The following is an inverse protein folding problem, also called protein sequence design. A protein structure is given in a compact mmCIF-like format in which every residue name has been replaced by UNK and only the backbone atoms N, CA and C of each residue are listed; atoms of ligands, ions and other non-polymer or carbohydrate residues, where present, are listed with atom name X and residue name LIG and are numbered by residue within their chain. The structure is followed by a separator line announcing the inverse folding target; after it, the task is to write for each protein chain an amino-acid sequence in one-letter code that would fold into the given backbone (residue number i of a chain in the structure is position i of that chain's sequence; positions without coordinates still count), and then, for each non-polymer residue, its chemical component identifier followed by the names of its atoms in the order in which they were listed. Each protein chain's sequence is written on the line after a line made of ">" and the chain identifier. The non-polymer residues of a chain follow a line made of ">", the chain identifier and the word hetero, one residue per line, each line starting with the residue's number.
data_IF_192096638852
#
_entry.id   IF_192096638852
#
_cell.length_a   1.000
_cell.length_b   1.000
_cell.length_c   1.000
_cell.angle_alpha   90.00
_cell.angle_beta   90.00
_cell.angle_gamma   90.00
#
_symmetry.space_group_name_H-M   'P 1'
#
loop_
_entity.id
_entity.type
_entity.pdbx_description
1 polymer ?
#
# COMPACT_ATOMS: atom_id res chain seq x y z
N UNK A 1 19.31 -12.67 -6.10
CA UNK A 1 20.59 -12.78 -6.81
C UNK A 1 21.06 -14.41 -7.27
N UNK A 2 21.11 -14.90 -6.32
CA UNK A 2 20.42 -16.42 -6.56
C UNK A 2 20.08 -16.66 -7.66
N UNK A 3 18.69 -16.51 -7.62
CA UNK A 3 17.78 -16.42 -8.68
C UNK A 3 18.25 -16.26 -10.08
N UNK A 4 19.15 -15.41 -10.27
CA UNK A 4 19.55 -14.80 -11.51
C UNK A 4 20.81 -15.92 -11.97
N UNK A 5 21.39 -16.38 -11.25
CA UNK A 5 22.30 -17.67 -11.39
C UNK A 5 21.95 -18.96 -11.86
N UNK A 6 20.38 -19.01 -10.96
CA UNK A 6 19.98 -20.06 -11.80
C UNK A 6 19.54 -20.08 -12.82
N UNK A 7 18.62 -18.77 -13.38
CA UNK A 7 18.30 -18.39 -14.86
C UNK A 7 19.46 -19.00 -15.65
N UNK A 8 20.18 -18.36 -15.19
CA UNK A 8 21.45 -18.24 -16.12
C UNK A 8 21.85 -19.69 -16.39
N UNK A 9 21.98 -20.68 -15.54
CA UNK A 9 22.34 -22.04 -15.88
C UNK A 9 21.57 -22.60 -16.48
N UNK A 10 20.07 -22.47 -16.35
CA UNK A 10 18.68 -23.21 -17.11
C UNK A 10 18.62 -22.82 -18.44
N UNK A 11 19.04 -21.09 -18.60
CA UNK A 11 19.11 -21.10 -20.48
C UNK A 11 20.75 -21.47 -20.49
N UNK A 12 21.25 -21.80 -20.09
CA UNK A 12 22.82 -22.02 -20.52
C UNK A 12 22.79 -23.81 -21.01
N UNK A 13 21.51 -24.32 -20.21
CA UNK A 13 21.26 -25.69 -20.23
C UNK A 13 20.35 -25.72 -21.54
N UNK A 14 19.66 -25.16 -21.86
CA UNK A 14 18.49 -25.04 -22.78
C UNK A 14 17.58 -25.88 -22.73
N UNK A 15 17.27 -25.63 -21.21
CA UNK A 15 16.03 -25.77 -20.09
C UNK A 15 15.33 -24.46 -20.25
N UNK A 16 14.75 -23.92 -21.18
CA UNK A 16 13.67 -22.81 -21.63
C UNK A 16 12.58 -22.85 -20.75
N UNK A 17 11.73 -24.13 -21.11
CA UNK A 17 10.44 -24.11 -20.16
C UNK A 17 10.49 -23.88 -18.71
N UNK A 18 11.78 -24.44 -17.78
CA UNK A 18 12.19 -24.27 -16.42
C UNK A 18 12.24 -22.69 -16.12
N UNK A 19 13.20 -22.32 -17.31
CA UNK A 19 13.95 -20.50 -16.74
C UNK A 19 12.82 -19.85 -17.35
N UNK A 20 11.51 -20.11 -17.93
CA UNK A 20 10.09 -19.47 -18.31
C UNK A 20 9.58 -19.89 -17.15
N UNK A 21 9.46 -20.66 -16.32
CA UNK A 21 8.56 -20.50 -14.81
C UNK A 21 9.38 -19.92 -13.73
N UNK A 22 10.58 -20.03 -13.54
CA UNK A 22 11.59 -19.48 -12.73
C UNK A 22 11.17 -17.77 -13.03
N UNK A 23 11.07 -17.03 -14.18
CA UNK A 23 11.00 -15.72 -14.58
C UNK A 23 9.52 -15.22 -14.09
N UNK A 24 8.65 -16.53 -13.82
CA UNK A 24 7.34 -15.71 -13.70
C UNK A 24 6.97 -16.12 -12.17
N UNK A 25 7.81 -17.18 -11.70
CA UNK A 25 7.94 -16.81 -9.99
C UNK A 25 8.66 -15.30 -9.75
N UNK A 26 10.33 -15.07 -9.71
CA UNK A 26 10.61 -13.52 -10.16
C UNK A 26 10.18 -12.59 -9.80
N UNK A 27 9.00 -13.14 -10.86
CA UNK A 27 7.88 -11.73 -11.58
C UNK A 27 7.02 -11.45 -10.41
N UNK A 28 6.44 -12.48 -10.07
CA UNK A 28 5.74 -12.26 -8.74
C UNK A 28 5.90 -12.45 -7.78
N UNK A 29 7.01 -12.84 -6.92
CA UNK A 29 7.93 -11.96 -6.06
C UNK A 29 8.20 -10.44 -6.43
N UNK A 30 8.75 -10.21 -7.12
CA UNK A 30 8.89 -8.23 -7.01
C UNK A 30 7.30 -7.79 -7.35
N UNK A 31 6.41 -8.60 -7.73
CA UNK A 31 5.24 -7.85 -7.99
C UNK A 31 4.55 -7.54 -6.29
N UNK A 32 4.56 -8.67 -5.18
CA UNK A 32 4.83 -8.98 -3.96
C UNK A 32 5.62 -8.21 -2.91
N UNK A 33 6.51 -7.56 -3.68
CA UNK A 33 7.34 -7.11 -2.69
C UNK A 33 6.60 -5.07 -2.77
N UNK A 34 6.21 -4.98 -3.72
CA UNK A 34 5.98 -3.50 -3.94
C UNK A 34 4.37 -3.25 -3.30
N UNK A 35 3.31 -4.43 -3.28
CA UNK A 35 2.10 -4.65 -2.98
C UNK A 35 2.32 -4.70 -1.01
N UNK A 36 2.88 -5.36 -0.68
CA UNK A 36 3.57 -5.20 0.67
C UNK A 36 3.97 -4.13 1.41
N UNK A 37 4.84 -3.42 0.48
CA UNK A 37 5.01 -1.53 0.70
C UNK A 37 4.50 -0.62 0.70
N UNK A 38 3.80 -0.87 -0.57
CA UNK A 38 2.18 0.01 -0.49
C UNK A 38 1.58 -0.06 0.83
N UNK A 39 0.95 -0.91 1.35
CA UNK A 39 0.40 -1.83 1.95
C UNK A 39 0.84 -0.98 3.28
N UNK A 40 2.09 -1.38 3.89
CA UNK A 40 2.03 -0.78 5.15
C UNK A 40 2.38 0.84 4.97
N UNK A 41 2.45 1.56 3.75
CA UNK A 41 2.46 3.25 3.72
C UNK A 41 0.50 3.29 3.74
N UNK A 42 -0.24 2.16 3.42
CA UNK A 42 -1.92 2.35 2.94
C UNK A 42 -2.14 2.34 4.77
N UNK A 43 -1.50 1.35 5.25
CA UNK A 43 -1.89 1.35 6.95
C UNK A 43 -1.75 2.37 7.75
N UNK A 44 -0.76 3.77 7.05
CA UNK A 44 -0.13 4.68 7.56
C UNK A 44 -0.99 6.01 7.05
N UNK A 45 -1.16 5.49 6.06
CA UNK A 45 -2.30 6.64 5.50
C UNK A 45 -3.82 6.67 6.25
N UNK A 46 -4.26 5.39 6.32
CA UNK A 46 -5.85 5.51 6.65
C UNK A 46 -5.66 5.18 8.26
N UNK A 47 -4.98 5.06 8.61
CA UNK A 47 -4.73 5.27 10.65
C UNK A 47 -4.76 6.70 10.24
N UNK A 48 -4.09 7.70 10.02
CA UNK A 48 -4.26 9.23 10.17
C UNK A 48 -5.74 9.59 9.51
N UNK A 49 -6.24 8.98 8.68
CA UNK A 49 -7.69 9.70 7.88
C UNK A 49 -8.72 9.19 9.01
N UNK A 50 -8.45 7.91 9.55
CA UNK A 50 -9.25 7.59 10.56
C UNK A 50 -9.47 8.59 11.38
N UNK A 51 -7.80 9.27 12.24
CA UNK A 51 -8.11 10.01 13.20
C UNK A 51 -8.49 11.31 12.73
N UNK A 52 -8.26 11.68 11.13
CA UNK A 52 -9.12 13.35 11.54
C UNK A 52 -10.66 13.04 11.05
N UNK A 53 -11.24 11.96 10.85
CA UNK A 53 -12.86 11.28 10.06
C UNK A 53 -12.98 11.58 11.75
N UNK A 54 -12.78 10.99 12.77
CA UNK A 54 -13.21 10.42 13.58
C UNK A 54 -13.32 11.74 15.19
N UNK A 55 -12.46 12.53 15.24
CA UNK A 55 -11.84 13.55 15.96
C UNK A 55 -12.41 14.85 15.58
N UNK A 56 -12.87 15.09 14.17
CA UNK A 56 -12.57 16.24 13.70
C UNK A 56 -11.74 17.10 13.54
N UNK A 57 -10.49 16.78 13.29
CA UNK A 57 -9.12 17.67 13.46
C UNK A 57 -7.88 17.18 13.12
N UNK A 58 -7.19 17.88 12.56
CA UNK A 58 -5.67 17.37 12.36
C UNK A 58 -4.30 17.47 12.56
N UNK A 59 -3.73 17.73 12.97
CA UNK A 59 -2.54 18.20 13.44
C UNK A 59 -1.53 17.92 12.13
N UNK A 60 -0.94 18.95 12.38
CA UNK A 60 0.53 19.24 11.31
C UNK A 60 1.55 18.02 11.55
N UNK A 61 1.91 17.07 12.35
CA UNK A 61 2.46 15.79 12.41
C UNK A 61 1.22 14.74 11.62
N UNK A 62 0.43 14.80 11.64
CA UNK A 62 -0.73 13.90 10.60
C UNK A 62 -0.76 14.21 9.12
N UNK A 63 -0.63 15.93 9.10
CA UNK A 63 -0.41 15.68 7.61
C UNK A 63 0.48 15.56 6.82
N UNK A 64 1.62 15.54 7.68
CA UNK A 64 2.74 15.49 7.57
C UNK A 64 2.90 13.57 7.09
N UNK A 65 2.59 13.05 8.05
CA UNK A 65 2.72 11.12 8.04
C UNK A 65 1.67 11.02 6.66
N UNK A 66 0.67 11.65 6.21
CA UNK A 66 -0.56 11.43 5.25
C UNK A 66 0.72 12.07 4.13
N UNK A 67 1.04 13.01 3.98
CA UNK A 67 1.83 13.35 2.69
C UNK A 67 3.00 12.32 2.47
N UNK A 68 4.06 12.15 3.08
CA UNK A 68 5.35 11.15 3.54
C UNK A 68 4.62 9.83 3.02
N UNK A 69 3.18 9.14 3.90
CA UNK A 69 2.30 8.02 3.05
C UNK A 69 1.96 7.80 1.55
N UNK A 70 1.33 8.87 1.18
CA UNK A 70 0.82 9.30 -0.07
C UNK A 70 2.38 9.09 -1.12
N UNK A 71 3.46 9.96 -1.09
CA UNK A 71 4.66 10.40 -1.52
C UNK A 71 5.68 9.08 -1.88
N UNK A 72 5.58 8.23 -0.22
CA UNK A 72 6.14 6.87 -0.75
C UNK A 72 4.91 5.63 -1.33
N UNK A 73 3.80 5.57 -1.75
CA UNK A 73 3.31 5.03 -2.46
C UNK A 73 3.26 5.35 -3.30
N UNK A 74 2.85 6.48 -3.98
CA UNK A 74 3.39 6.85 -5.38
C UNK A 74 4.94 6.34 -6.09
N UNK A 75 5.45 7.03 -5.38
CA UNK A 75 7.27 6.30 -5.36
C UNK A 75 7.58 5.13 -5.72
N UNK A 76 6.73 4.33 -4.59
CA UNK A 76 7.00 2.43 -5.11
C UNK A 76 6.13 2.04 -6.08
N UNK A 77 4.77 2.87 -6.20
CA UNK A 77 4.08 1.93 -7.85
C UNK A 77 4.58 2.80 -8.78
N UNK A 78 5.57 3.72 -9.18
CA UNK A 78 6.06 3.98 -10.33
C UNK A 78 7.09 3.54 -10.93
N UNK A 79 7.20 3.19 -12.29
CA UNK A 79 8.27 2.47 -12.24
C UNK A 79 8.95 3.40 -13.10
N UNK A 80 10.77 3.18 -12.96
CA UNK A 80 11.61 4.31 -13.29
C UNK A 80 12.02 4.16 -14.91
N UNK A 81 12.28 3.03 -15.36
CA UNK A 81 12.59 2.85 -16.68
C UNK A 81 11.56 2.65 -17.70
N UNK A 82 10.50 2.43 -17.46
CA UNK A 82 9.02 2.56 -18.53
C UNK A 82 8.41 3.27 -18.20
N UNK A 83 7.81 4.05 -18.97
CA UNK A 83 6.68 4.62 -18.49
C UNK A 83 5.57 4.03 -17.81
N UNK A 84 4.80 3.85 -16.32
CA UNK A 84 3.64 3.02 -16.20
C UNK A 84 3.87 2.79 -14.78
N UNK A 85 3.35 2.18 -13.98
CA UNK A 85 2.89 1.29 -12.80
C UNK A 85 2.89 -0.02 -12.74
N UNK A 86 3.70 -0.38 -11.22
CA UNK A 86 3.58 -2.34 -11.37
C UNK A 86 2.47 -2.42 -10.69
N UNK A 87 1.73 -1.64 -9.91
CA UNK A 87 0.32 -1.78 -9.72
C UNK A 87 -0.96 -1.29 -10.35
N UNK A 88 -1.91 -1.38 -10.90
CA UNK A 88 -2.60 -0.94 -11.30
C UNK A 88 -3.95 -0.24 -10.52
N UNK A 89 -4.99 0.29 -10.63
CA UNK A 89 -5.71 1.18 -10.49
C UNK A 89 -6.99 0.30 -9.13
N UNK A 90 -6.68 -1.07 -9.59
CA UNK A 90 -7.82 -2.17 -8.93
C UNK A 90 -7.06 -2.59 -7.66
N UNK A 91 -5.80 -2.94 -7.97
CA UNK A 91 -5.03 -3.67 -7.29
C UNK A 91 -4.36 -2.68 -5.97
N UNK A 92 -4.31 -1.05 -6.08
CA UNK A 92 -4.25 0.10 -5.47
C UNK A 92 -5.02 0.04 -4.79
N UNK A 93 -6.47 0.08 -5.09
CA UNK A 93 -7.49 0.40 -4.10
C UNK A 93 -7.68 -0.99 -3.39
N UNK A 94 -7.58 -2.47 -3.65
CA UNK A 94 -7.15 -3.50 -3.01
C UNK A 94 -6.33 -3.64 -1.83
N UNK A 95 -5.25 -2.97 -2.27
CA UNK A 95 -4.14 -2.78 -1.42
C UNK A 95 -4.63 -1.90 0.09
N UNK A 96 -5.53 -0.81 -0.89
CA UNK A 96 -6.21 0.08 0.23
C UNK A 96 -6.74 -0.52 1.72
N UNK A 97 -7.71 -1.50 0.88
CA UNK A 97 -9.11 -1.75 1.63
C UNK A 97 -7.82 -2.84 2.89
N UNK A 98 -7.14 -3.75 2.15
CA UNK A 98 -6.85 -4.52 3.35
C UNK A 98 -5.91 -3.98 4.15
N UNK A 99 -4.96 -3.06 3.96
CA UNK A 99 -4.60 -1.83 4.81
C UNK A 99 -6.06 -1.34 6.44
N UNK A 100 -7.37 -1.59 5.83
CA UNK A 100 -8.18 -0.66 6.88
C UNK A 100 -8.16 -1.35 8.25
N UNK A 101 -8.18 -2.84 8.54
CA UNK A 101 -7.88 -3.30 9.96
C UNK A 101 -7.02 -2.47 10.13
N UNK A 102 -6.08 -3.03 9.93
CA UNK A 102 -4.84 -3.03 10.62
C UNK A 102 -4.73 -1.59 10.72
N UNK A 103 -5.23 -0.37 10.22
CA UNK A 103 -5.37 0.90 10.63
C UNK A 103 -6.10 1.53 11.45
N UNK A 104 -7.07 0.57 11.31
CA UNK A 104 -8.21 0.85 12.39
C UNK A 104 -8.02 0.52 14.13
N UNK A 105 -6.79 -0.79 13.96
CA UNK A 105 -6.94 -1.17 15.36
C UNK A 105 -5.22 -0.02 16.03
N UNK A 106 -4.46 0.24 14.29
CA UNK A 106 -3.32 1.34 15.39
C UNK A 106 -4.19 2.91 15.79
N UNK A 107 -5.33 3.03 15.00
CA UNK A 107 -6.18 4.38 15.15
C UNK A 107 -7.13 4.06 16.53
N UNK A 108 -7.33 3.07 16.76
CA UNK A 108 -8.07 2.96 17.68
C UNK A 108 -6.92 3.11 19.32
N UNK A 109 -5.56 2.88 19.65
CA UNK A 109 -4.69 3.22 20.43
C UNK A 109 -4.30 4.67 20.72
N UNK A 110 -4.14 5.05 19.36
CA UNK A 110 -4.17 6.66 19.07
C UNK A 110 -5.13 7.96 19.18
N UNK A 111 -6.45 7.70 18.45
CA UNK A 111 -7.48 8.37 18.63
C UNK A 111 -8.15 9.24 19.68
N UNK A 112 -8.36 10.08 19.82
CA UNK A 112 -9.16 10.11 21.13
C UNK A 112 -7.80 9.45 22.68
N UNK A 113 -6.50 9.36 22.19
CA UNK A 113 -6.11 9.00 23.36
C UNK A 113 -6.15 7.20 24.46
N UNK A 114 -6.69 7.31 23.11
CA UNK A 114 -7.07 4.96 23.42
C UNK A 114 -8.20 4.84 23.86
N UNK A 115 -9.43 6.20 23.84
CA UNK A 115 -10.16 5.69 24.54
C UNK A 115 -12.02 4.65 24.22
N UNK A 116 -11.37 4.40 22.84
CA UNK A 116 -12.55 3.85 22.07
C UNK A 116 -11.81 2.87 21.41
N UNK A 117 -12.66 1.23 21.46
CA UNK A 117 -11.52 -0.23 21.08
C UNK A 117 -12.02 0.34 19.35
N UNK A 118 -11.43 -1.12 18.64
CA UNK A 118 -11.45 -1.02 17.43
C UNK A 118 -13.33 -0.73 16.64
N UNK A 119 -13.82 -1.97 17.54
CA UNK A 119 -15.17 -1.69 17.10
C UNK A 119 -15.97 -0.22 17.22
N UNK A 120 -16.04 0.18 18.47
CA UNK A 120 -16.75 1.53 18.66
C UNK A 120 -16.32 2.57 17.47
N UNK A 121 -14.74 2.62 17.29
CA UNK A 121 -14.73 3.58 16.14
C UNK A 121 -15.16 3.00 14.82
N UNK A 122 -15.04 2.44 14.60
CA UNK A 122 -15.75 1.63 13.34
C UNK A 122 -16.94 2.32 12.99
N UNK A 123 -17.74 2.73 14.48
CA UNK A 123 -18.86 2.72 14.35
C UNK A 123 -19.31 4.53 13.97
N UNK A 124 -18.19 5.21 13.93
CA UNK A 124 -18.30 6.43 14.17
C UNK A 124 -17.11 6.95 12.54
N UNK A 125 -16.63 6.11 11.55
CA UNK A 125 -16.38 5.80 9.96
C UNK A 125 -17.68 5.58 9.13
N UNK A 126 -17.22 7.10 8.35
CA UNK A 126 -17.80 6.36 6.81
C UNK A 126 -16.53 6.13 6.37
N UNK A 127 -16.67 4.52 6.01
CA UNK A 127 -15.90 3.94 5.30
C UNK A 127 -15.53 4.04 3.97
N UNK A 128 -17.16 4.56 2.90
CA UNK A 128 -17.11 4.90 1.58
C UNK A 128 -16.11 6.11 1.51
N UNK A 129 -16.77 7.06 2.59
CA UNK A 129 -15.97 8.42 2.68
C UNK A 129 -14.05 8.50 2.76
N UNK A 130 -14.00 7.52 3.66
CA UNK A 130 -12.33 7.22 4.33
C UNK A 130 -11.90 6.86 2.68
N UNK A 131 -11.70 5.47 2.60
CA UNK A 131 -11.51 5.14 0.93
C UNK A 131 -11.37 5.83 -0.02
N UNK A 132 -12.17 6.95 -0.38
CA UNK A 132 -12.42 7.96 -1.66
C UNK A 132 -11.35 8.62 -1.35
N UNK A 133 -11.26 9.50 0.10
CA UNK A 133 -10.42 10.45 0.74
C UNK A 133 -8.48 9.81 0.22
N UNK A 134 -8.58 8.84 0.68
CA UNK A 134 -7.38 8.11 0.11
C UNK A 134 -7.04 7.86 -1.10
N UNK A 135 -8.05 7.61 -2.04
CA UNK A 135 -7.49 6.94 -3.15
C UNK A 135 -7.65 8.48 -3.95
N UNK A 136 -8.03 9.58 -3.35
CA UNK A 136 -8.38 11.04 -4.16
C UNK A 136 -6.77 11.37 -3.78
N UNK A 137 -5.91 11.06 -2.61
CA UNK A 137 -4.87 11.86 -2.06
C UNK A 137 -3.85 10.88 -3.28
N UNK A 138 -3.82 9.61 -3.75
CA UNK A 138 -2.66 8.95 -4.31
C UNK A 138 -2.86 9.20 -5.81
N UNK A 139 -4.39 8.79 -6.31
CA UNK A 139 -4.43 9.30 -7.80
C UNK A 139 -3.97 11.10 -8.32
N UNK A 140 -4.46 11.80 -7.47
CA UNK A 140 -3.63 13.12 -7.77
C UNK A 140 -2.52 13.48 -8.34
N UNK A 141 -1.46 12.44 -7.81
CA UNK A 141 0.41 12.24 -8.44
C UNK A 141 0.29 11.46 -9.47
N UNK A 142 -0.41 10.34 -9.99
CA UNK A 142 -0.29 9.73 -10.97
C UNK A 142 -1.06 10.44 -12.59
N UNK A 143 -1.03 11.50 -12.34
CA UNK A 143 -1.27 12.17 -14.05
C UNK A 143 0.15 13.08 -14.17
#
# INVERSE_FOLDING_TARGET
>A
MEELLELKTLLTQGKILDALVLVEEMTEMSKDDKINKIYSFAVILILHLIKQQVEHRTTRSWDISISNAVRQINRTNKRRKVNGYYLSSSELKEALADAYYFALDGASLEAFEGHYSSAELAQRIDYSRLMKDAWDLISKQQN
#
